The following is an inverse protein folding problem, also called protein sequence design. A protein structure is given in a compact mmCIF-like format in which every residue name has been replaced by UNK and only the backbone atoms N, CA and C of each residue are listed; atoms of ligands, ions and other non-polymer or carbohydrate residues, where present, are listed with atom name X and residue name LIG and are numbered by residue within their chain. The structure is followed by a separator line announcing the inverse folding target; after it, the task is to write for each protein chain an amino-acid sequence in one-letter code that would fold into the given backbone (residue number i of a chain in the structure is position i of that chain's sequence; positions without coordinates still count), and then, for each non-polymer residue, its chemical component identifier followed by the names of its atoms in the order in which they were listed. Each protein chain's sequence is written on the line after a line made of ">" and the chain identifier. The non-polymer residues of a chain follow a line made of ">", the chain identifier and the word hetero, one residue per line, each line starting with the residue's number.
data_IF_720028017823
#
_entry.id   IF_720028017823
#
_cell.length_a   1.000
_cell.length_b   1.000
_cell.length_c   1.000
_cell.angle_alpha   90.00
_cell.angle_beta   90.00
_cell.angle_gamma   90.00
#
_symmetry.space_group_name_H-M   'P 1'
#
loop_
_entity.id
_entity.type
_entity.pdbx_description
1 polymer ?
#
# COMPACT_ATOMS: atom_id res chain seq x y z
N UNK A 1 10.36 -18.65 16.14
CA UNK A 1 10.67 -17.22 15.88
C UNK A 1 9.69 -17.02 14.57
N UNK A 2 8.63 -15.97 14.90
CA UNK A 2 7.54 -15.33 14.08
C UNK A 2 8.25 -14.26 12.83
N UNK A 3 8.60 -14.40 11.69
CA UNK A 3 8.81 -13.72 10.67
C UNK A 3 7.72 -12.88 10.62
N UNK A 4 8.50 -11.47 10.09
CA UNK A 4 7.58 -10.10 10.18
C UNK A 4 6.59 -10.42 8.50
N UNK A 5 5.03 -10.12 9.03
CA UNK A 5 4.45 -10.34 7.86
C UNK A 5 4.65 -8.95 6.70
N UNK A 6 5.81 -8.60 6.10
CA UNK A 6 6.21 -7.99 4.96
C UNK A 6 6.27 -8.62 3.76
N UNK A 7 5.72 -7.69 2.78
CA UNK A 7 5.55 -8.21 1.42
C UNK A 7 6.17 -6.35 0.65
N UNK A 8 7.21 -7.13 -0.20
CA UNK A 8 7.66 -6.38 -1.21
C UNK A 8 7.16 -6.38 -2.42
N UNK A 9 7.15 -5.16 -3.49
CA UNK A 9 6.71 -5.31 -4.78
C UNK A 9 7.66 -4.09 -5.64
N UNK A 10 7.50 -4.33 -6.67
CA UNK A 10 8.16 -3.72 -7.98
C UNK A 10 6.96 -2.63 -7.88
N UNK A 11 7.12 -1.51 -8.62
CA UNK A 11 6.03 -0.46 -9.32
C UNK A 11 6.14 -0.82 -10.92
N UNK A 12 5.20 -0.74 -11.74
CA UNK A 12 4.54 -0.56 -12.94
C UNK A 12 4.27 0.65 -13.41
N UNK A 13 4.77 1.43 -14.07
CA UNK A 13 4.56 2.67 -14.80
C UNK A 13 3.25 3.00 -15.13
N UNK A 14 2.28 3.57 -14.55
CA UNK A 14 0.77 3.97 -14.89
C UNK A 14 -0.20 2.65 -14.49
N UNK A 15 0.37 1.85 -13.76
CA UNK A 15 -0.10 0.55 -13.48
C UNK A 15 -0.37 0.47 -11.98
N UNK A 16 -1.80 -0.24 -11.54
CA UNK A 16 -1.37 -0.80 -10.03
C UNK A 16 -1.21 -2.08 -10.04
N UNK A 17 -0.49 -2.39 -8.79
CA UNK A 17 -0.09 -3.37 -8.51
C UNK A 17 -0.40 -3.73 -7.59
N UNK A 18 -0.98 -4.95 -7.43
CA UNK A 18 -1.65 -5.58 -6.18
C UNK A 18 -0.48 -6.34 -5.76
N UNK A 19 -0.97 -5.76 -4.32
CA UNK A 19 -0.37 -6.53 -3.09
C UNK A 19 -0.98 -7.50 -2.24
N UNK A 20 -0.79 -8.58 -2.19
CA UNK A 20 -2.22 -9.23 -1.20
C UNK A 20 -0.94 -9.55 0.23
N UNK A 21 -1.53 -9.34 1.18
CA UNK A 21 -1.46 -9.59 2.38
C UNK A 21 -0.97 -10.57 2.65
N UNK A 22 -1.99 -11.45 2.51
CA UNK A 22 -2.08 -12.99 3.12
C UNK A 22 -2.61 -13.08 4.65
N UNK A 23 -3.12 -11.96 5.07
CA UNK A 23 -3.93 -11.78 5.94
C UNK A 23 -5.17 -10.81 6.06
N UNK A 24 -6.00 -10.80 6.70
CA UNK A 24 -7.36 -9.95 6.95
C UNK A 24 -6.27 -8.81 7.98
N UNK A 25 -6.38 -7.31 7.64
CA UNK A 25 -6.26 -6.52 8.54
C UNK A 25 -6.88 -4.79 8.29
N UNK A 26 -6.85 -3.81 9.04
CA UNK A 26 -7.45 -2.70 9.32
C UNK A 26 -6.22 -1.45 8.68
N UNK A 27 -5.09 -1.87 9.16
CA UNK A 27 -3.79 -1.14 8.82
C UNK A 27 -2.49 -1.97 8.05
N UNK A 28 -1.81 -0.89 6.98
CA UNK A 28 -0.70 -1.34 6.91
C UNK A 28 -0.06 -0.34 6.68
N UNK A 29 1.64 -0.81 7.12
CA UNK A 29 2.52 0.07 6.96
C UNK A 29 2.90 0.26 5.61
N UNK A 30 3.36 1.33 5.16
CA UNK A 30 3.66 0.95 3.48
C UNK A 30 5.28 1.83 3.83
N UNK A 31 5.98 1.96 3.06
CA UNK A 31 7.20 2.13 3.02
C UNK A 31 7.62 2.58 1.39
N UNK A 32 7.90 3.71 0.57
CA UNK A 32 8.39 3.43 -0.72
C UNK A 32 9.99 4.29 -0.45
N UNK A 33 10.81 2.99 -1.17
CA UNK A 33 11.81 3.48 -1.28
C UNK A 33 12.35 3.68 -2.67
N UNK A 34 11.14 3.96 -3.53
CA UNK A 34 11.40 4.61 -4.86
C UNK A 34 11.84 6.29 -4.94
N UNK A 35 12.67 6.27 -5.95
CA UNK A 35 12.85 7.99 -6.27
C UNK A 35 12.08 8.74 -6.44
N UNK A 36 10.48 8.13 -7.23
CA UNK A 36 9.23 9.05 -7.32
C UNK A 36 8.02 8.67 -6.22
N UNK A 37 7.43 9.66 -5.96
CA UNK A 37 6.05 9.04 -5.50
C UNK A 37 5.25 8.20 -5.42
N UNK A 38 4.40 7.23 -5.26
CA UNK A 38 3.61 6.47 -5.10
C UNK A 38 2.11 6.45 -4.67
N UNK A 39 1.05 5.90 -5.03
CA UNK A 39 0.00 6.26 -4.33
C UNK A 39 -0.64 4.27 -4.59
N UNK A 40 -1.54 5.01 -3.36
CA UNK A 40 -1.46 3.85 -2.79
C UNK A 40 -3.58 3.61 -2.00
N UNK A 41 -3.90 2.63 -2.81
CA UNK A 41 -5.10 2.48 -2.60
C UNK A 41 -5.44 1.02 -1.97
N UNK A 42 -7.14 0.42 -1.20
CA UNK A 42 -7.51 -0.55 -0.99
C UNK A 42 -8.58 -1.08 -2.14
N UNK A 43 -8.85 -0.41 -2.59
CA UNK A 43 -9.77 -1.04 -4.12
C UNK A 43 -8.87 -1.31 -5.63
N UNK A 44 -9.32 -1.76 -6.18
CA UNK A 44 -8.26 -1.93 -7.23
C UNK A 44 -9.17 -0.81 -8.47
N UNK A 45 -10.01 0.04 -8.40
CA UNK A 45 -10.77 0.51 -9.19
C UNK A 45 -10.35 2.41 -8.72
N UNK A 46 -9.66 2.43 -7.47
CA UNK A 46 -9.22 3.56 -7.16
C UNK A 46 -7.84 4.30 -8.40
N UNK A 47 -7.65 5.63 -8.55
CA UNK A 47 -7.02 6.25 -8.62
C UNK A 47 -6.06 7.46 -7.94
N UNK A 48 -5.26 8.35 -8.91
CA UNK A 48 -4.31 8.97 -7.83
C UNK A 48 -5.14 9.95 -7.32
N UNK A 49 -6.16 10.42 -7.61
CA UNK A 49 -6.84 11.64 -6.83
C UNK A 49 -8.28 10.91 -6.69
N UNK A 50 -8.29 10.04 -6.71
CA UNK A 50 -9.69 9.41 -5.92
C UNK A 50 -9.59 7.48 -5.07
N UNK A 51 -9.59 7.72 -3.92
CA UNK A 51 -9.18 6.40 -3.08
C UNK A 51 -7.76 6.10 -2.80
N UNK A 52 -7.15 6.69 -3.47
CA UNK A 52 -5.50 6.56 -2.78
C UNK A 52 -4.99 7.48 -2.20
N UNK A 53 -3.99 7.44 -1.44
CA UNK A 53 -2.80 8.25 -0.90
C UNK A 53 -1.61 8.13 -1.37
N UNK A 54 -1.56 9.57 -1.57
CA UNK A 54 0.43 9.89 -2.04
C UNK A 54 0.98 9.71 -0.80
N UNK A 55 1.97 8.54 -1.35
CA UNK A 55 3.25 7.86 -0.33
C UNK A 55 4.58 8.85 -0.87
N UNK A 56 5.26 9.99 -0.40
CA UNK A 56 6.41 10.60 -1.36
C UNK A 56 7.23 9.52 -1.21
N UNK A 57 8.24 10.46 -2.20
CA UNK A 57 9.89 9.32 -2.29
C UNK A 57 10.53 9.30 -0.94
N UNK A 58 11.22 7.96 -0.32
CA UNK A 58 11.63 7.78 1.19
C UNK A 58 10.72 8.18 1.59
N UNK A 59 9.91 7.49 1.95
CA UNK A 59 8.84 8.11 3.37
C UNK A 59 8.19 6.72 3.54
N UNK A 60 7.34 6.37 4.66
CA UNK A 60 6.43 5.31 5.39
C UNK A 60 5.31 6.20 5.64
N UNK A 61 3.98 5.83 4.86
CA UNK A 61 2.88 5.78 6.17
C UNK A 61 2.11 4.93 6.00
N UNK A 62 1.19 5.24 7.50
CA UNK A 62 0.50 4.31 7.93
C UNK A 62 -0.89 4.24 6.64
N UNK A 63 -1.33 3.53 6.51
CA UNK A 63 -2.84 3.14 5.65
C UNK A 63 -3.71 2.33 6.35
N UNK A 64 -4.88 3.48 7.22
CA UNK A 64 -5.86 2.89 7.78
C UNK A 64 -7.26 2.73 7.08
N UNK A 65 -7.62 1.72 6.64
CA UNK A 65 -9.49 1.53 6.89
C UNK A 65 -10.24 2.43 7.89
N UNK A 66 -10.33 3.50 7.60
CA UNK A 66 -11.01 4.05 8.74
C UNK A 66 -11.97 5.63 8.30
N UNK A 67 -12.87 5.36 8.31
CA UNK A 67 -13.61 6.67 8.04
C UNK A 67 -14.54 7.29 9.08
N UNK A 68 -14.82 8.55 9.46
CA UNK A 68 -15.63 9.35 10.42
C UNK A 68 -15.97 8.48 11.53
N UNK A 69 -15.22 7.63 12.48
CA UNK A 69 -15.59 7.14 13.40
C UNK A 69 -15.60 5.67 13.19
N UNK A 70 -15.92 5.10 12.58
CA UNK A 70 -15.98 3.75 12.12
C UNK A 70 -14.96 3.01 11.36
N UNK A 71 -14.77 1.93 11.34
CA UNK A 71 -13.63 0.94 11.01
C UNK A 71 -14.40 0.41 9.71
N UNK A 72 -13.19 0.78 8.76
CA UNK A 72 -13.82 0.31 7.44
C UNK A 72 -13.67 -1.16 7.08
N UNK A 73 -14.42 -1.67 5.91
CA UNK A 73 -13.90 -2.98 5.71
C UNK A 73 -12.64 -3.68 5.74
N UNK A 74 -12.38 -4.65 6.36
CA UNK A 74 -11.18 -5.71 6.00
C UNK A 74 -10.56 -5.25 5.12
N UNK A 75 -9.05 -5.61 4.86
CA UNK A 75 -7.96 -5.19 3.75
C UNK A 75 -7.41 -6.61 3.81
N UNK A 76 -6.89 -7.39 2.77
CA UNK A 76 -5.92 -8.22 2.49
C UNK A 76 -5.56 -7.97 1.24
N UNK A 77 -5.32 -6.41 0.17
CA UNK A 77 -4.85 -6.32 -0.42
C UNK A 77 -4.58 -5.13 -0.71
N UNK A 78 -3.40 -4.12 -0.97
CA UNK A 78 -3.19 -3.08 -1.65
C UNK A 78 -2.65 -3.24 -2.16
N UNK A 79 -3.02 -1.95 -3.16
CA UNK A 79 -2.81 -1.40 -4.60
C UNK A 79 -1.85 -0.20 -4.94
N UNK A 80 -0.75 -0.53 -5.49
CA UNK A 80 0.79 0.49 -5.82
C UNK A 80 0.65 0.65 -7.08
N UNK A 81 0.47 2.46 -7.04
CA UNK A 81 0.63 3.07 -8.51
C UNK A 81 1.62 3.71 -8.15
N UNK A 82 2.24 3.99 -9.50
CA UNK A 82 3.85 5.19 -9.85
C UNK A 82 3.50 5.17 -11.43
N UNK A 83 4.52 6.72 -11.40
CA UNK A 83 4.90 6.96 -12.77
C UNK A 83 5.97 6.35 -13.51
N UNK A 84 6.82 5.57 -12.71
CA UNK A 84 7.70 5.07 -12.96
C UNK A 84 7.91 3.30 -12.61
N UNK A 85 8.69 2.74 -12.96
CA UNK A 85 8.77 1.21 -12.69
C UNK A 85 9.95 1.35 -11.71
N UNK A 86 10.11 0.63 -11.07
CA UNK A 86 11.45 0.32 -10.23
C UNK A 86 11.13 -0.89 -9.48
N UNK A 87 12.36 -1.72 -9.28
CA UNK A 87 12.20 -3.13 -8.60
C UNK A 87 12.64 -3.32 -7.01
N UNK A 88 11.38 -3.73 -6.62
CA UNK A 88 11.67 -3.93 -4.76
C UNK A 88 11.58 -2.75 -4.30
N UNK A 89 11.00 -1.94 -4.34
CA UNK A 89 10.89 -0.25 -3.51
C UNK A 89 10.09 -0.02 -3.17
N UNK A 90 8.80 -0.52 -2.80
CA UNK A 90 8.01 -0.55 -1.93
C UNK A 90 7.49 -2.18 -0.87
N UNK A 91 7.66 -1.80 0.75
CA UNK A 91 7.56 -2.75 1.42
C UNK A 91 6.11 -2.41 1.55
N UNK A 92 5.05 -3.40 2.14
CA UNK A 92 4.15 -3.52 2.52
C UNK A 92 4.38 -4.69 3.91
N UNK A 93 3.61 -3.66 5.40
CA UNK A 93 3.18 -4.46 6.01
C UNK A 93 1.86 -4.80 6.88
N UNK A 94 1.45 -6.02 7.03
CA UNK A 94 -0.19 -6.03 7.31
C UNK A 94 0.45 -5.74 8.91
N UNK A 95 -0.94 -4.99 9.42
CA UNK A 95 -0.41 -4.82 10.99
C UNK A 95 -1.83 -5.29 11.41
N UNK A 96 -1.77 -6.46 12.15
CA UNK A 96 -2.42 -6.88 12.79
C UNK A 96 -2.95 -7.09 14.08
N UNK A 97 -4.57 -6.79 14.50
CA UNK A 97 -4.46 -6.47 16.15
C UNK A 97 -5.77 -7.47 16.80
#
# INVERSE_FOLDING_TARGET
>A
MTKLKVKTASTQAGKAVAVQLGTECRRALVKNFSTGDIWVGVTPDSTKTDGMIRIPSEAAQLLVSFCAGQYGDLIDTVYVMADAAEENCVEVQALEW
#
